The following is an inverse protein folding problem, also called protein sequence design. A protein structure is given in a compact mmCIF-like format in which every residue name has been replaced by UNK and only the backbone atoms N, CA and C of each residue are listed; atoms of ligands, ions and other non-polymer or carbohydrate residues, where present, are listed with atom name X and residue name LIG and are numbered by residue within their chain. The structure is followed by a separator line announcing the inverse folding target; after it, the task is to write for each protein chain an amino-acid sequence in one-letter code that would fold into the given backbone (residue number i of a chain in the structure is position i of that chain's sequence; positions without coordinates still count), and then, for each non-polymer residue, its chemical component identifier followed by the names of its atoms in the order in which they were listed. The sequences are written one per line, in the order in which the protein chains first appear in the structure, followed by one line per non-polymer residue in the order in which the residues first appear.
data_IF_266764617003
#
_entry.id   IF_266764617003
#
_cell.length_a   1.000
_cell.length_b   1.000
_cell.length_c   1.000
_cell.angle_alpha   90.00
_cell.angle_beta   90.00
_cell.angle_gamma   90.00
#
_symmetry.space_group_name_H-M   'P 1'
#
loop_
_entity.id
_entity.type
_entity.pdbx_description
1 polymer ?
#
# COMPACT_ATOMS: atom_id res chain seq x y z
N UNK A 1 1.49 15.71 -6.80
CA UNK A 1 2.97 16.57 -6.22
C UNK A 1 2.85 15.98 -4.59
N UNK A 2 4.18 14.88 -4.28
CA UNK A 2 4.55 14.92 -3.23
C UNK A 2 5.81 15.11 -2.35
N UNK A 3 5.65 15.48 -1.72
CA UNK A 3 7.19 15.68 -0.72
C UNK A 3 8.32 14.89 -0.32
N UNK A 4 8.94 14.58 -0.22
CA UNK A 4 10.03 13.40 -0.18
C UNK A 4 8.94 12.76 1.03
N UNK A 5 9.04 13.42 2.21
CA UNK A 5 8.76 13.05 3.46
C UNK A 5 7.53 12.72 3.36
N UNK A 6 6.50 12.71 2.10
CA UNK A 6 5.13 11.98 2.16
C UNK A 6 5.31 11.23 0.81
N UNK A 7 6.43 10.84 0.48
CA UNK A 7 7.06 9.46 -0.22
C UNK A 7 7.44 8.86 0.44
N UNK A 8 8.19 9.09 1.80
CA UNK A 8 8.42 8.06 2.79
C UNK A 8 7.22 7.33 3.72
N UNK A 9 6.11 8.55 3.69
CA UNK A 9 4.97 7.72 4.42
C UNK A 9 3.80 7.10 3.53
N UNK A 10 4.21 7.09 1.88
CA UNK A 10 3.41 6.26 1.23
C UNK A 10 3.97 4.51 1.40
N UNK A 11 5.23 5.21 1.48
CA UNK A 11 6.35 3.28 1.43
C UNK A 11 6.02 2.76 2.92
N UNK A 12 5.74 3.54 4.08
CA UNK A 12 5.41 2.94 5.31
C UNK A 12 4.01 2.03 5.23
N UNK A 13 2.92 3.45 5.03
CA UNK A 13 1.68 3.08 4.81
C UNK A 13 1.70 1.56 3.62
N UNK A 14 1.94 1.98 2.46
CA UNK A 14 2.12 0.69 2.21
C UNK A 14 2.31 -0.83 2.74
N UNK A 15 3.87 -0.65 3.02
CA UNK A 15 4.47 -1.85 3.93
C UNK A 15 3.44 -2.20 5.11
N UNK A 16 2.94 -1.29 5.55
CA UNK A 16 2.06 -1.96 6.70
C UNK A 16 0.49 -2.19 6.37
N UNK A 17 0.17 -1.96 5.28
CA UNK A 17 -1.21 -2.19 4.30
C UNK A 17 -0.65 -4.22 4.38
N UNK A 18 0.58 -4.14 3.11
CA UNK A 18 1.19 -5.66 2.84
C UNK A 18 1.33 -6.46 4.49
N UNK A 19 1.72 -5.77 5.75
CA UNK A 19 1.68 -7.00 7.12
C UNK A 19 0.35 -7.16 7.81
N UNK A 20 -0.37 -6.23 7.30
CA UNK A 20 -2.02 -6.41 7.86
C UNK A 20 -2.59 -7.55 7.26
N UNK A 21 -2.38 -7.70 5.63
CA UNK A 21 -3.03 -8.40 4.76
C UNK A 21 -2.53 -9.29 5.21
N UNK A 22 -1.10 -9.78 5.28
CA UNK A 22 -0.24 -11.38 5.25
C UNK A 22 -0.92 -12.13 6.66
N UNK A 23 -1.45 -10.96 8.06
CA UNK A 23 -1.72 -11.74 8.89
C UNK A 23 -3.28 -12.62 8.49
N UNK A 24 -3.95 -12.01 7.31
CA UNK A 24 -5.64 -12.14 6.89
C UNK A 24 -5.81 -12.90 5.86
N UNK A 25 -4.87 -12.87 4.81
CA UNK A 25 -4.99 -13.40 3.56
C UNK A 25 -3.85 -14.80 3.30
N UNK A 26 -4.77 -15.85 2.83
CA UNK A 26 -3.53 -17.27 2.76
C UNK A 26 -3.29 -17.03 1.93
N UNK A 27 -2.47 -17.82 1.02
CA UNK A 27 -1.72 -18.10 -0.45
C UNK A 27 -2.88 -18.44 -1.28
N UNK A 28 -2.96 -18.46 -2.52
CA UNK A 28 -1.74 -17.43 -2.94
C UNK A 28 -1.96 -15.94 -3.08
N UNK A 29 -1.27 -15.20 -3.28
CA UNK A 29 -1.68 -13.97 -3.24
C UNK A 29 -2.82 -13.30 -4.10
N UNK A 30 -3.69 -12.69 -3.77
CA UNK A 30 -4.72 -12.38 -4.51
C UNK A 30 -4.30 -11.05 -5.48
N UNK A 31 -4.81 -10.35 -6.17
CA UNK A 31 -5.04 -9.38 -7.05
C UNK A 31 -4.76 -7.78 -6.12
N UNK A 32 -5.14 -7.80 -5.07
CA UNK A 32 -4.77 -6.85 -3.78
C UNK A 32 -3.53 -6.46 -3.35
N UNK A 33 -2.95 -8.11 -2.91
CA UNK A 33 -1.61 -7.89 -2.29
C UNK A 33 -0.03 -7.94 -3.32
N UNK A 34 -0.95 -8.01 -4.24
CA UNK A 34 0.16 -7.70 -6.24
C UNK A 34 0.05 -6.55 -6.34
N UNK A 35 -1.20 -5.66 -6.23
CA UNK A 35 -1.11 -4.51 -6.25
C UNK A 35 -0.39 -3.90 -5.42
N UNK A 36 -0.33 -4.14 -4.42
CA UNK A 36 0.34 -3.05 -3.25
C UNK A 36 2.40 -3.41 -3.40
N UNK A 37 2.10 -4.71 -3.61
CA UNK A 37 3.89 -5.09 -3.90
C UNK A 37 4.89 -4.01 -5.38
N UNK A 38 3.97 -4.11 -6.02
CA UNK A 38 3.61 -3.32 -7.55
C UNK A 38 3.74 -2.16 -7.00
N UNK A 39 2.97 -1.70 -6.44
CA UNK A 39 2.89 -0.02 -6.14
C UNK A 39 4.36 0.79 -4.78
N UNK A 40 4.05 -0.56 -4.21
CA UNK A 40 5.80 0.31 -3.79
C UNK A 40 7.07 -0.02 -4.11
N UNK A 41 6.70 -0.85 -5.38
CA UNK A 41 8.12 -0.77 -6.00
C UNK A 41 8.09 0.31 -7.18
N UNK A 42 7.12 0.85 -7.59
CA UNK A 42 6.80 2.20 -7.84
C UNK A 42 7.17 3.32 -7.58
N UNK A 43 6.68 3.39 -6.35
CA UNK A 43 6.94 4.61 -5.29
C UNK A 43 8.61 4.40 -5.42
N UNK A 44 9.24 3.80 -4.81
CA UNK A 44 10.56 3.83 -4.32
C UNK A 44 11.44 4.36 -5.86
N UNK A 45 10.89 4.23 -7.23
CA UNK A 45 11.35 4.63 -8.64
C UNK A 45 11.29 5.78 -8.66
N UNK A 46 10.00 6.34 -8.86
CA UNK A 46 9.53 7.53 -8.71
C UNK A 46 10.07 8.92 -8.13
N UNK A 47 10.39 9.48 -8.74
CA UNK A 47 10.49 11.19 -7.99
C UNK A 47 9.12 11.71 -7.52
N UNK A 48 9.43 12.40 -6.13
CA UNK A 48 8.49 12.70 -4.85
C UNK A 48 6.93 13.98 -5.97
N UNK A 49 7.84 14.24 -6.89
CA UNK A 49 6.95 15.66 -7.65
C UNK A 49 5.81 14.66 -8.54
N UNK A 50 6.01 12.86 -9.29
CA UNK A 50 5.73 12.66 -9.87
C UNK A 50 4.45 12.07 -9.15
N UNK A 51 4.36 11.57 -7.60
CA UNK A 51 3.08 10.91 -7.32
C UNK A 51 2.42 11.84 -6.74
N UNK A 52 1.38 11.62 -6.73
CA UNK A 52 -0.18 12.01 -6.11
C UNK A 52 -0.35 11.39 -4.70
N UNK A 53 0.34 11.68 -3.57
CA UNK A 53 -0.08 11.66 -2.23
C UNK A 53 -1.59 10.99 -1.72
N UNK A 54 -2.18 12.19 -2.09
CA UNK A 54 -3.71 11.89 -1.70
C UNK A 54 -4.17 11.11 -2.30
N UNK A 55 -4.10 10.76 -3.96
CA UNK A 55 -4.95 10.22 -4.29
C UNK A 55 -4.40 8.26 -4.20
N UNK A 56 -3.04 8.32 -3.92
CA UNK A 56 -2.33 6.95 -3.53
C UNK A 56 -2.77 6.74 -1.86
N UNK A 57 -2.71 7.28 -1.04
CA UNK A 57 -2.83 6.93 0.43
C UNK A 57 -4.18 6.43 0.86
N UNK A 58 -5.31 7.16 -0.09
CA UNK A 58 -5.88 7.03 -0.10
C UNK A 58 -6.78 5.39 -0.58
N UNK A 59 -6.43 5.22 -1.85
CA UNK A 59 -5.94 3.99 -2.71
C UNK A 59 -5.54 2.75 -1.98
N UNK A 60 -4.46 2.78 -0.38
CA UNK A 60 -3.86 2.15 -0.25
C UNK A 60 -4.88 1.56 1.00
N UNK A 61 -5.44 2.92 1.93
CA UNK A 61 -6.33 2.72 2.78
C UNK A 61 -7.58 1.91 2.57
N UNK A 62 -8.44 1.95 1.27
CA UNK A 62 -9.15 1.70 0.73
C UNK A 62 -9.08 0.25 0.66
N UNK A 63 -7.91 -0.33 0.21
CA UNK A 63 -7.41 -1.66 0.43
C UNK A 63 -7.36 -2.55 1.59
N UNK A 64 -6.75 -1.60 2.58
CA UNK A 64 -6.78 -2.13 3.92
C UNK A 64 -8.00 -2.38 4.76
N UNK A 65 -8.96 -1.06 4.62
CA UNK A 65 -10.34 -0.94 4.80
C UNK A 65 -10.77 -2.13 4.54
N UNK A 66 -10.79 -2.79 3.61
CA UNK A 66 -11.39 -3.93 2.63
C UNK A 66 -11.27 -5.57 3.47
N UNK A 67 -10.28 -5.25 4.24
CA UNK A 67 -9.86 -6.70 4.43
C UNK A 67 -9.97 -6.69 6.30
N UNK A 68 -9.65 -5.28 6.88
CA UNK A 68 -9.78 -4.93 8.22
C UNK A 68 -10.62 -6.30 9.03
N UNK A 69 -12.04 -6.18 8.86
CA UNK A 69 -13.01 -7.32 9.59
C UNK A 69 -12.37 -8.44 9.01
N UNK A 70 -11.61 -9.20 8.41
CA UNK A 70 -10.91 -9.99 8.35
C UNK A 70 -10.61 -10.76 9.62
N UNK A 71 -10.89 -12.29 10.15
CA UNK A 71 -9.57 -12.99 11.31
C UNK A 71 -8.43 -12.74 10.91
N UNK A 72 -7.81 -12.70 12.18
CA UNK A 72 -6.21 -13.08 11.74
C UNK A 72 -6.10 -14.43 11.87
N UNK A 73 -5.09 -15.07 10.95
CA UNK A 73 -4.90 -16.06 10.71
C UNK A 73 -3.81 -16.62 11.16
#
# INVERSE_FOLDING_TARGET
MCTLMQKDVLIELIATAQADLSKRLELPLNDDQIYLSRLRSEIYRSEPDALDFQLLSTQVKQISDKYHSLPLI
#
